data_IF_600462522190
#
_entry.id   IF_600462522190
#
_cell.length_a   1.000
_cell.length_b   1.000
_cell.length_c   1.000
_cell.angle_alpha   90.00
_cell.angle_beta   90.00
_cell.angle_gamma   90.00
#
_symmetry.space_group_name_H-M   'P 1'
#
loop_
_entity.id
_entity.type
_entity.pdbx_description
1 polymer ?
#
# COMPACT_ATOMS: atom_id res chain seq x y z
N UNK A 1 -31.25 12.86 -39.81
CA UNK A 1 -30.74 14.02 -39.18
C UNK A 1 -29.71 13.70 -38.14
N UNK A 2 -28.65 15.01 -38.32
CA UNK A 2 -26.98 14.69 -38.03
C UNK A 2 -26.76 14.41 -36.64
N UNK A 3 -25.82 13.70 -36.51
CA UNK A 3 -25.32 13.20 -35.00
C UNK A 3 -23.91 13.89 -35.37
N UNK A 4 -23.62 14.96 -34.51
CA UNK A 4 -22.69 16.09 -34.51
C UNK A 4 -21.40 15.22 -33.70
N UNK A 5 -19.60 14.66 -34.79
CA UNK A 5 -18.93 14.63 -34.20
C UNK A 5 -18.15 15.30 -33.94
N UNK A 6 -17.70 15.82 -32.72
CA UNK A 6 -16.91 17.06 -32.76
C UNK A 6 -15.68 16.42 -31.24
N UNK A 7 -14.65 15.62 -31.92
CA UNK A 7 -13.31 15.39 -31.17
C UNK A 7 -12.24 16.73 -32.02
N UNK A 8 -11.93 17.12 -31.15
CA UNK A 8 -10.78 18.47 -30.94
C UNK A 8 -9.73 18.15 -32.16
N UNK A 9 -9.27 18.81 -33.03
CA UNK A 9 -8.23 18.75 -33.60
C UNK A 9 -6.81 19.73 -32.92
N UNK A 10 -5.65 18.79 -32.28
CA UNK A 10 -4.89 19.87 -31.80
C UNK A 10 -3.38 19.34 -32.14
N UNK A 11 -2.86 19.74 -32.72
CA UNK A 11 -1.58 19.21 -33.32
C UNK A 11 -0.41 19.14 -32.64
N UNK A 12 0.54 18.33 -32.36
CA UNK A 12 1.94 17.94 -32.18
C UNK A 12 2.31 16.69 -32.73
N UNK A 13 3.18 17.14 -34.02
CA UNK A 13 3.79 16.05 -34.74
C UNK A 13 5.09 15.40 -33.93
N UNK A 14 5.46 13.88 -34.41
CA UNK A 14 5.52 13.22 -35.23
C UNK A 14 5.57 11.93 -34.67
N UNK A 15 5.84 11.31 -33.15
CA UNK A 15 6.37 10.25 -32.43
C UNK A 15 4.38 9.78 -32.19
N UNK A 16 3.63 10.36 -31.47
CA UNK A 16 2.29 10.36 -31.05
C UNK A 16 1.33 10.11 -32.20
N UNK A 17 1.49 10.01 -33.69
CA UNK A 17 0.79 10.64 -34.75
C UNK A 17 0.36 8.74 -35.18
N UNK A 18 1.34 8.24 -35.23
CA UNK A 18 1.12 6.62 -35.63
C UNK A 18 0.19 5.29 -34.88
N UNK A 19 0.20 5.98 -33.02
CA UNK A 19 0.10 5.71 -32.16
C UNK A 19 -1.54 6.22 -31.96
N UNK A 20 -1.51 7.62 -32.39
CA UNK A 20 -2.86 8.07 -31.68
C UNK A 20 -4.05 7.78 -33.19
N UNK A 21 -3.45 7.80 -34.57
CA UNK A 21 -3.86 6.95 -35.62
C UNK A 21 -4.59 5.40 -35.31
N UNK A 22 -3.96 5.01 -34.87
CA UNK A 22 -4.00 3.31 -34.57
C UNK A 22 -5.21 3.19 -33.46
N UNK A 23 -5.12 4.04 -31.88
CA UNK A 23 -6.01 3.90 -31.01
C UNK A 23 -7.32 4.82 -31.34
N UNK A 24 -7.14 5.67 -32.26
CA UNK A 24 -8.51 6.34 -33.07
C UNK A 24 -9.10 4.91 -33.79
N UNK A 25 -8.75 4.22 -34.79
CA UNK A 25 -8.42 3.12 -35.48
C UNK A 25 -9.16 2.06 -34.85
N UNK A 26 -9.11 1.12 -33.65
CA UNK A 26 -9.29 0.30 -32.92
C UNK A 26 -10.48 0.70 -32.17
N UNK A 27 -10.80 2.44 -31.81
CA UNK A 27 -11.74 2.95 -31.40
C UNK A 27 -13.16 2.76 -32.23
N UNK A 28 -12.99 2.52 -33.43
CA UNK A 28 -14.47 2.54 -34.63
C UNK A 28 -15.07 1.21 -34.27
N UNK A 29 -15.86 1.51 -34.21
CA UNK A 29 -16.90 0.30 -34.17
C UNK A 29 -16.93 -0.53 -35.34
N UNK A 30 -16.87 -0.08 -36.67
CA UNK A 30 -16.65 -1.08 -37.45
C UNK A 30 -14.97 -1.64 -37.63
N UNK A 31 -14.33 -1.44 -36.98
CA UNK A 31 -12.85 -1.83 -36.87
C UNK A 31 -13.31 -3.34 -35.85
N UNK A 32 -13.58 -3.08 -34.48
CA UNK A 32 -13.82 -3.98 -33.93
C UNK A 32 -14.77 -5.34 -34.39
N UNK A 33 -15.71 -5.13 -34.97
CA UNK A 33 -16.66 -5.89 -35.76
C UNK A 33 -15.93 -6.56 -36.48
N UNK A 34 -15.14 -6.19 -37.94
CA UNK A 34 -13.92 -6.40 -38.67
C UNK A 34 -12.78 -7.37 -38.02
N UNK A 35 -12.33 -6.95 -37.11
CA UNK A 35 -11.14 -7.69 -36.28
C UNK A 35 -11.27 -9.09 -35.65
N UNK A 36 -12.81 -8.70 -35.47
CA UNK A 36 -13.73 -10.52 -34.21
C UNK A 36 -13.80 -11.41 -35.43
N UNK A 37 -13.85 -10.85 -36.72
CA UNK A 37 -13.98 -11.84 -38.05
C UNK A 37 -13.07 -12.78 -38.28
N UNK A 38 -11.74 -12.33 -37.85
CA UNK A 38 -10.74 -13.10 -38.62
C UNK A 38 -10.15 -14.00 -37.68
N UNK A 39 -8.95 -14.80 -37.64
CA UNK A 39 -9.12 -15.81 -36.26
C UNK A 39 -8.10 -15.19 -35.31
N UNK A 40 -6.97 -14.71 -35.64
CA UNK A 40 -5.87 -14.44 -34.69
C UNK A 40 -5.92 -12.83 -34.11
N UNK A 41 -6.91 -11.80 -34.92
CA UNK A 41 -6.97 -10.73 -34.35
C UNK A 41 -8.55 -10.77 -33.66
N UNK A 42 -9.46 -11.48 -33.98
CA UNK A 42 -10.59 -11.99 -33.41
C UNK A 42 -10.13 -12.40 -31.56
N UNK A 43 -9.36 -13.59 -31.82
CA UNK A 43 -8.76 -13.76 -30.46
C UNK A 43 -8.41 -12.61 -29.49
N UNK A 44 -7.15 -11.71 -30.44
CA UNK A 44 -6.34 -10.95 -29.25
C UNK A 44 -7.91 -9.76 -28.98
N UNK A 45 -8.62 -9.27 -30.07
CA UNK A 45 -9.94 -8.77 -29.86
C UNK A 45 -10.48 -9.02 -28.38
N UNK A 46 -11.15 -10.90 -28.52
CA UNK A 46 -11.76 -11.08 -27.30
C UNK A 46 -10.91 -11.58 -26.15
N UNK A 47 -9.55 -11.37 -26.15
CA UNK A 47 -8.53 -10.84 -24.52
C UNK A 47 -8.59 -9.72 -24.26
N UNK A 48 -8.74 -8.64 -25.22
CA UNK A 48 -8.93 -7.39 -24.24
C UNK A 48 -10.35 -6.98 -24.38
N UNK A 49 -11.45 -7.67 -24.43
CA UNK A 49 -12.80 -7.59 -24.31
C UNK A 49 -12.60 -7.77 -22.28
N UNK A 50 -12.10 -9.22 -22.38
CA UNK A 50 -12.21 -10.05 -21.13
C UNK A 50 -11.33 -8.85 -20.03
N UNK A 51 -10.12 -8.54 -20.57
CA UNK A 51 -9.17 -7.80 -19.68
C UNK A 51 -10.01 -6.42 -19.36
N UNK A 52 -10.77 -5.70 -20.38
CA UNK A 52 -11.69 -4.66 -20.21
C UNK A 52 -13.11 -4.90 -18.98
N UNK A 53 -13.10 -6.05 -19.43
CA UNK A 53 -14.35 -6.72 -18.72
C UNK A 53 -13.75 -6.60 -17.55
N UNK A 54 -12.65 -7.12 -17.27
CA UNK A 54 -12.31 -7.85 -15.44
C UNK A 54 -12.11 -5.72 -15.15
N UNK A 55 -11.33 -4.81 -15.52
CA UNK A 55 -11.31 -3.76 -15.19
C UNK A 55 -12.70 -2.97 -14.48
N UNK A 56 -13.38 -2.93 -15.34
CA UNK A 56 -14.96 -2.54 -15.17
C UNK A 56 -15.10 -3.33 -14.32
N UNK A 57 -15.96 -4.53 -14.25
CA UNK A 57 -16.27 -5.48 -12.78
C UNK A 57 -15.54 -5.20 -11.85
N UNK A 58 -14.07 -4.70 -11.53
CA UNK A 58 -13.06 -4.62 -10.55
C UNK A 58 -13.29 -4.49 -9.11
N UNK A 59 -14.81 -3.72 -9.70
CA UNK A 59 -15.26 -3.13 -8.12
C UNK A 59 -16.18 -4.02 -7.43
N UNK A 60 -16.69 -4.70 -8.11
CA UNK A 60 -17.86 -5.85 -7.80
C UNK A 60 -16.81 -7.05 -7.29
N UNK A 61 -15.99 -7.21 -7.88
CA UNK A 61 -14.73 -8.49 -7.39
C UNK A 61 -13.88 -7.67 -5.70
N UNK A 62 -13.83 -6.74 -5.77
CA UNK A 62 -13.37 -6.11 -4.17
C UNK A 62 -14.28 -6.22 -3.16
N UNK A 63 -16.41 -5.83 -3.61
CA UNK A 63 -17.02 -6.15 -2.34
C UNK A 63 -17.05 -7.15 -2.15
N UNK A 64 -17.02 -8.40 -2.96
CA UNK A 64 -17.06 -9.23 -2.85
C UNK A 64 -15.99 -9.73 -2.03
N UNK A 65 -14.93 -9.48 -1.77
CA UNK A 65 -13.65 -9.58 -0.94
C UNK A 65 -13.91 -9.54 0.54
N UNK A 66 -14.43 -8.04 0.32
CA UNK A 66 -15.22 -7.93 1.28
C UNK A 66 -16.36 -8.47 1.89
N UNK A 67 -17.53 -8.90 1.49
CA UNK A 67 -18.15 -9.36 2.20
C UNK A 67 -17.83 -10.50 2.31
N UNK A 68 -17.09 -11.89 2.01
CA UNK A 68 -16.39 -12.98 2.55
C UNK A 68 -15.72 -12.62 3.50
N UNK A 69 -15.07 -11.43 3.72
CA UNK A 69 -14.29 -11.13 4.86
C UNK A 69 -15.46 -10.55 6.15
N UNK A 70 -16.50 -10.21 6.21
CA UNK A 70 -17.27 -9.60 6.78
C UNK A 70 -18.52 -10.29 7.03
N UNK A 71 -18.64 -11.16 6.24
CA UNK A 71 -19.65 -12.41 7.23
C UNK A 71 -18.62 -13.64 6.85
N UNK A 72 -17.82 -13.72 7.52
CA UNK A 72 -16.48 -14.52 7.97
C UNK A 72 -16.73 -15.91 7.24
N UNK A 73 -16.88 -15.79 6.08
CA UNK A 73 -17.15 -17.02 5.05
C UNK A 73 -16.18 -17.40 5.10
N UNK A 74 -14.45 -16.76 4.92
CA UNK A 74 -13.14 -17.50 5.01
C UNK A 74 -12.97 -18.37 6.25
N UNK A 75 -13.41 -17.92 7.12
CA UNK A 75 -12.92 -18.14 8.85
C UNK A 75 -13.23 -19.71 8.70
N UNK A 76 -15.00 -19.70 8.38
CA UNK A 76 -15.55 -21.27 8.70
C UNK A 76 -15.57 -22.37 8.03
N UNK A 77 -14.41 -21.67 6.71
CA UNK A 77 -14.07 -23.26 5.58
C UNK A 77 -12.35 -23.14 6.02
N UNK A 78 -12.09 -22.77 6.93
CA UNK A 78 -10.50 -22.89 7.53
C UNK A 78 -10.87 -24.51 7.71
N UNK A 79 -11.34 -24.99 8.39
CA UNK A 79 -11.39 -26.23 8.89
C UNK A 79 -11.73 -27.53 7.97
N UNK A 80 -12.71 -26.71 6.74
CA UNK A 80 -13.28 -27.94 6.28
C UNK A 80 -14.14 -27.54 4.64
N UNK A 81 -14.95 -27.89 4.40
CA UNK A 81 -16.25 -27.50 3.78
C UNK A 81 -17.44 -27.21 4.34
N UNK A 82 -17.98 -26.51 3.46
CA UNK A 82 -19.55 -25.64 4.26
C UNK A 82 -20.37 -26.13 3.06
N UNK A 83 -21.83 -26.49 3.25
CA UNK A 83 -23.35 -26.46 2.66
C UNK A 83 -23.38 -25.34 2.99
N UNK A 84 -24.01 -24.72 1.61
CA UNK A 84 -24.45 -23.45 1.38
C UNK A 84 -25.60 -22.66 2.19
N UNK A 85 -26.69 -23.61 2.40
CA UNK A 85 -27.82 -23.99 3.24
C UNK A 85 -27.26 -23.99 5.31
N UNK A 86 -26.51 -24.59 5.31
CA UNK A 86 -25.50 -24.59 6.89
C UNK A 86 -25.19 -23.05 6.95
N UNK A 87 -24.35 -22.30 5.91
CA UNK A 87 -23.78 -21.23 6.53
C UNK A 87 -24.33 -19.99 5.92
N UNK A 88 -25.66 -20.21 5.32
CA UNK A 88 -27.04 -19.10 5.10
C UNK A 88 -27.48 -19.24 6.67
N UNK A 89 -27.97 -20.35 6.85
CA UNK A 89 -28.55 -20.23 8.47
C UNK A 89 -27.79 -19.67 9.53
N UNK A 90 -26.60 -20.06 9.83
CA UNK A 90 -25.85 -19.62 10.92
C UNK A 90 -25.69 -17.77 10.80
N UNK A 91 -25.58 -17.40 9.62
CA UNK A 91 -25.62 -15.94 9.09
C UNK A 91 -26.74 -14.97 8.98
N UNK A 92 -27.79 -15.92 9.15
CA UNK A 92 -29.05 -15.19 8.60
C UNK A 92 -29.40 -14.49 7.63
N UNK A 93 -29.18 -15.00 7.00
CA UNK A 93 -28.50 -14.56 5.26
C UNK A 93 -29.60 -15.63 3.95
N UNK A 94 -30.37 -14.81 3.34
CA UNK A 94 -30.84 -16.08 2.24
C UNK A 94 -29.86 -16.86 1.85
N UNK A 95 -30.33 -18.34 1.69
CA UNK A 95 -29.55 -19.34 0.95
C UNK A 95 -29.10 -19.09 -0.90
N UNK A 96 -29.93 -18.36 -1.40
CA UNK A 96 -29.74 -18.11 -2.40
C UNK A 96 -28.92 -16.87 -2.71
N UNK A 97 -28.51 -15.57 -1.76
CA UNK A 97 -27.45 -14.86 -1.68
C UNK A 97 -26.62 -15.39 -1.39
N UNK A 98 -26.62 -16.17 -0.30
CA UNK A 98 -24.98 -16.68 0.31
C UNK A 98 -24.23 -18.03 -1.29
N UNK A 99 -25.13 -18.02 -1.91
CA UNK A 99 -25.06 -19.50 -2.58
C UNK A 99 -24.06 -18.13 -4.09
N UNK A 100 -24.45 -17.02 -4.69
CA UNK A 100 -24.35 -16.37 -4.96
C UNK A 100 -22.45 -15.65 -4.28
N UNK A 101 -22.72 -15.12 -3.83
CA UNK A 101 -21.82 -14.85 -2.64
C UNK A 101 -20.26 -16.00 -2.46
N UNK A 102 -20.92 -17.09 -3.00
CA UNK A 102 -19.90 -18.06 -2.34
C UNK A 102 -19.38 -18.66 -3.98
N UNK A 103 -20.60 -18.61 -4.74
CA UNK A 103 -20.26 -18.76 -6.10
C UNK A 103 -19.44 -17.65 -6.44
N UNK A 104 -19.62 -16.51 -6.50
CA UNK A 104 -18.67 -15.24 -7.03
C UNK A 104 -17.06 -15.84 -6.04
N UNK A 105 -16.80 -15.94 -5.17
CA UNK A 105 -15.64 -16.13 -4.35
C UNK A 105 -14.82 -17.54 -4.99
N UNK A 106 -15.21 -18.67 -5.60
CA UNK A 106 -14.88 -19.63 -6.46
C UNK A 106 -14.46 -18.85 -7.83
N UNK A 107 -15.51 -18.25 -8.68
CA UNK A 107 -15.01 -17.37 -9.74
C UNK A 107 -14.13 -16.73 -9.28
N UNK A 108 -13.63 -15.75 -8.62
CA UNK A 108 -12.49 -15.43 -8.00
C UNK A 108 -11.13 -15.80 -7.34
N UNK A 109 -11.51 -17.60 -7.45
CA UNK A 109 -10.25 -18.42 -6.94
C UNK A 109 -9.99 -18.15 -5.68
N UNK A 110 -10.95 -17.69 -4.68
CA UNK A 110 -10.67 -17.32 -3.32
C UNK A 110 -11.28 -18.62 -2.85
N UNK A 111 -12.50 -19.31 -3.21
CA UNK A 111 -12.78 -20.03 -2.76
C UNK A 111 -12.79 -21.66 -3.98
N UNK A 112 -13.52 -23.19 -3.57
CA UNK A 112 -13.37 -23.96 -4.16
C UNK A 112 -15.20 -24.70 -4.31
N UNK A 113 -15.57 -24.79 -5.27
CA UNK A 113 -16.67 -25.68 -5.32
C UNK A 113 -16.56 -26.91 -5.62
N UNK A 114 -16.76 -28.05 -4.35
CA UNK A 114 -16.73 -29.29 -4.46
C UNK A 114 -17.61 -30.23 -5.59
N UNK A 115 -17.27 -31.33 -5.86
CA UNK A 115 -18.13 -32.28 -6.53
C UNK A 115 -20.11 -32.23 -5.97
N UNK A 116 -19.61 -32.62 -4.31
CA UNK A 116 -20.63 -32.95 -3.43
C UNK A 116 -21.46 -31.24 -3.41
N UNK A 117 -21.26 -30.33 -3.81
CA UNK A 117 -21.71 -28.74 -4.12
C UNK A 117 -21.48 -28.19 -2.67
N UNK A 118 -20.97 -28.85 -1.79
CA UNK A 118 -20.11 -27.99 -0.61
C UNK A 118 -19.23 -26.69 -1.25
N UNK A 119 -18.50 -25.65 -0.04
CA UNK A 119 -17.62 -24.92 -0.74
C UNK A 119 -16.54 -25.58 0.14
N UNK A 120 -15.43 -24.91 0.41
CA UNK A 120 -14.22 -24.78 0.75
C UNK A 120 -13.15 -23.47 0.54
N UNK A 121 -12.31 -23.72 0.81
CA UNK A 121 -11.22 -22.41 0.96
C UNK A 121 -10.21 -22.89 -0.55
N UNK A 122 -9.97 -22.11 -1.21
CA UNK A 122 -8.76 -22.16 -2.39
C UNK A 122 -7.50 -21.53 -1.78
N UNK A 123 -6.55 -22.25 -2.49
CA UNK A 123 -5.21 -21.75 -1.87
C UNK A 123 -5.13 -20.23 -1.56
N UNK A 124 -5.45 -19.25 -2.29
CA UNK A 124 -5.48 -17.82 -2.25
C UNK A 124 -6.37 -17.27 -1.08
N UNK A 125 -7.82 -17.91 -0.94
CA UNK A 125 -8.33 -17.57 0.10
C UNK A 125 -8.17 -18.07 1.70
N UNK A 126 -7.13 -19.32 1.62
CA UNK A 126 -6.36 -19.84 3.13
C UNK A 126 -5.18 -18.52 3.15
N UNK A 127 -4.59 -17.83 1.95
CA UNK A 127 -3.55 -17.48 2.48
C UNK A 127 -3.84 -15.76 2.78
N UNK A 128 -5.16 -15.67 2.53
CA UNK A 128 -5.50 -13.99 3.12
C UNK A 128 -5.63 -14.64 4.81
N UNK A 129 -5.89 -15.39 5.30
CA UNK A 129 -6.64 -15.71 6.63
C UNK A 129 -4.49 -15.56 7.59
N UNK A 130 -3.95 -16.17 6.46
CA UNK A 130 -2.82 -16.67 6.80
C UNK A 130 -1.64 -15.04 7.11
N UNK A 131 -2.05 -14.02 6.45
CA UNK A 131 -0.88 -12.87 6.40
C UNK A 131 -1.41 -11.53 7.34
N UNK A 132 -0.58 -11.10 8.43
CA UNK A 132 -1.37 -10.72 9.88
C UNK A 132 -1.73 -9.15 8.96
N UNK A 133 -2.64 -9.09 9.51
CA UNK A 133 -3.73 -7.68 9.43
C UNK A 133 -4.18 -7.63 7.71
N UNK A 134 -4.33 -8.77 7.19
CA UNK A 134 -4.41 -8.39 5.81
C UNK A 134 -6.44 -8.50 6.02
N UNK A 135 -6.78 -9.51 6.43
CA UNK A 135 -8.62 -9.02 7.24
C UNK A 135 -8.82 -7.60 7.43
N UNK A 136 -8.16 -7.08 8.51
CA UNK A 136 -8.33 -5.69 8.64
C UNK A 136 -7.89 -4.98 7.96
N UNK A 137 -7.14 -4.98 6.86
CA UNK A 137 -7.16 -4.07 5.63
C UNK A 137 -7.75 -3.70 4.56
N UNK A 138 -8.43 -5.08 4.66
CA UNK A 138 -9.68 -5.27 3.67
C UNK A 138 -10.75 -4.73 4.23
N UNK A 139 -11.59 -4.57 5.36
CA UNK A 139 -12.30 -3.71 5.71
C UNK A 139 -12.17 -2.58 6.36
N UNK A 140 -10.42 -1.96 6.29
CA UNK A 140 -10.29 0.00 6.39
C UNK A 140 -10.58 0.38 4.98
N UNK A 141 -10.38 -0.22 3.89
CA UNK A 141 -10.46 0.22 2.25
C UNK A 141 -11.92 0.27 1.87
N UNK A 142 -12.99 0.40 3.34
CA UNK A 142 -14.45 0.65 3.10
C UNK A 142 -14.08 2.30 2.20
N UNK A 143 -13.26 2.87 4.06
CA UNK A 143 -13.11 4.29 3.80
C UNK A 143 -12.85 5.03 2.29
N UNK A 144 -11.68 4.48 1.69
CA UNK A 144 -11.09 4.65 0.38
C UNK A 144 -12.09 4.43 -0.80
N UNK A 145 -12.92 3.05 -0.72
CA UNK A 145 -14.31 3.09 -1.09
C UNK A 145 -15.03 4.21 -1.76
N UNK A 146 -15.58 4.72 -0.32
CA UNK A 146 -16.85 5.69 -0.67
C UNK A 146 -15.82 7.07 -1.25
N UNK A 147 -14.60 7.28 -0.77
CA UNK A 147 -13.77 8.18 -1.63
C UNK A 147 -13.62 8.09 -3.13
N UNK A 148 -13.45 6.85 -3.65
CA UNK A 148 -13.43 6.42 -4.64
C UNK A 148 -14.98 6.52 -5.56
N UNK A 149 -16.32 6.74 -5.21
CA UNK A 149 -17.69 6.72 -5.37
C UNK A 149 -17.53 7.72 -6.28
N UNK A 150 -17.04 9.01 -6.31
CA UNK A 150 -16.81 10.04 -7.13
C UNK A 150 -15.32 10.19 -7.35
N UNK A 151 -14.59 9.49 -7.99
CA UNK A 151 -13.40 9.61 -8.43
C UNK A 151 -13.12 11.17 -9.56
N UNK A 152 -13.90 11.79 -9.84
CA UNK A 152 -13.69 12.95 -10.39
C UNK A 152 -13.59 14.08 -9.49
N UNK A 153 -14.48 14.16 -8.68
CA UNK A 153 -14.18 14.92 -7.38
C UNK A 153 -13.04 14.36 -6.27
N UNK A 154 -12.29 13.33 -6.34
CA UNK A 154 -11.12 12.61 -5.72
C UNK A 154 -10.01 13.87 -6.74
N UNK A 155 -9.88 13.92 -8.21
CA UNK A 155 -8.95 14.17 -8.64
C UNK A 155 -9.02 15.95 -9.09
N UNK A 156 -9.87 16.37 -8.34
CA UNK A 156 -10.63 18.00 -8.75
C UNK A 156 -10.19 18.64 -6.81
N UNK A 157 -10.59 17.78 -5.90
CA UNK A 157 -10.25 18.18 -4.64
C UNK A 157 -9.11 18.45 -4.37
N UNK A 158 -8.56 19.31 -3.02
CA UNK A 158 -7.26 19.15 -2.44
C UNK A 158 -7.39 18.82 -1.06
N UNK A 159 -9.00 17.86 -0.90
CA UNK A 159 -9.11 17.09 0.24
C UNK A 159 -10.40 16.33 0.91
N UNK A 160 -10.45 16.88 2.00
CA UNK A 160 -12.12 16.86 2.58
C UNK A 160 -12.78 15.37 2.48
N UNK A 161 -12.13 14.17 1.88
CA UNK A 161 -12.52 12.90 1.70
C UNK A 161 -11.88 11.85 3.41
N UNK A 162 -13.45 11.03 3.10
CA UNK A 162 -13.31 10.24 4.88
C UNK A 162 -11.76 9.63 4.98
N UNK A 163 -11.15 8.69 4.12
CA UNK A 163 -9.97 8.17 3.94
C UNK A 163 -8.67 9.02 5.11
N UNK A 164 -8.63 10.80 4.42
CA UNK A 164 -8.16 11.91 4.93
C UNK A 164 -8.39 12.09 6.76
N UNK A 165 -9.53 11.92 7.43
CA UNK A 165 -10.48 12.31 8.40
C UNK A 165 -9.46 10.86 9.09
N UNK A 166 -9.34 9.50 8.46
CA UNK A 166 -9.17 8.40 9.31
C UNK A 166 -7.12 8.59 9.73
N UNK A 167 -6.76 9.90 9.39
CA UNK A 167 -5.64 10.00 9.69
C UNK A 167 -5.12 11.20 10.11
N UNK A 168 -5.25 11.30 11.46
CA UNK A 168 -4.98 12.68 12.32
C UNK A 168 -3.84 13.29 12.31
N UNK A 169 -2.81 12.03 12.46
CA UNK A 169 -1.29 12.52 12.24
C UNK A 169 -0.67 13.72 11.74
N UNK A 170 -0.84 13.30 10.56
CA UNK A 170 -0.30 13.90 9.24
C UNK A 170 -0.95 15.89 8.78
N UNK A 171 -2.27 15.49 8.97
CA UNK A 171 -2.69 16.92 8.97
C UNK A 171 -2.10 17.80 9.65
N UNK A 172 -2.34 17.57 11.05
CA UNK A 172 -1.51 18.64 11.89
C UNK A 172 -2.77 19.82 12.67
N UNK A 173 -4.08 19.49 11.79
CA UNK A 173 -5.52 19.85 12.70
C UNK A 173 -5.83 19.18 13.49
N UNK A 174 -6.30 19.10 14.59
CA UNK A 174 -6.46 18.21 16.09
C UNK A 174 -7.88 18.22 15.73
N UNK A 175 -8.41 17.67 14.84
CA UNK A 175 -10.07 17.63 14.52
C UNK A 175 -10.35 16.02 14.78
N UNK A 176 -10.60 15.62 16.21
CA UNK A 176 -11.39 14.62 17.12
C UNK A 176 -11.54 13.05 16.37
N UNK A 177 -10.34 12.63 16.25
CA UNK A 177 -10.56 10.95 16.21
C UNK A 177 -10.75 10.65 17.65
N UNK A 178 -11.74 9.85 18.21
CA UNK A 178 -11.67 9.07 19.20
C UNK A 178 -10.65 8.70 19.91
N UNK A 179 -9.86 8.29 20.95
CA UNK A 179 -8.58 7.81 21.04
C UNK A 179 -8.46 6.49 20.68
N UNK A 180 -10.02 5.62 21.33
CA UNK A 180 -9.80 4.24 20.69
C UNK A 180 -10.34 4.14 18.95
N UNK A 181 -10.25 4.98 18.24
CA UNK A 181 -10.66 4.74 17.06
C UNK A 181 -9.01 4.80 16.37
N UNK A 182 -7.79 5.76 16.76
CA UNK A 182 -6.64 6.31 16.99
C UNK A 182 -6.03 5.19 16.94
N UNK A 183 -5.95 4.17 18.51
CA UNK A 183 -5.46 3.05 18.92
C UNK A 183 -6.00 2.02 17.91
N UNK A 184 -7.12 1.54 17.62
CA UNK A 184 -7.36 0.69 16.59
C UNK A 184 -6.92 0.53 15.29
N UNK A 185 -6.66 1.97 14.76
CA UNK A 185 -5.92 2.28 13.37
C UNK A 185 -4.52 2.35 13.77
N UNK A 186 -3.96 2.45 15.07
CA UNK A 186 -2.33 1.87 14.98
C UNK A 186 -2.12 0.58 14.87
N UNK A 187 -2.90 -0.21 15.64
CA UNK A 187 -3.25 -1.74 15.47
C UNK A 187 -3.26 -1.86 14.43
N UNK A 188 -4.06 -1.61 13.81
CA UNK A 188 -4.11 -1.97 11.80
C UNK A 188 -3.00 -1.68 11.08
N UNK A 189 -2.49 -0.28 11.30
CA UNK A 189 -1.14 -0.16 10.29
C UNK A 189 0.52 -1.07 11.04
N UNK A 190 0.33 -1.16 12.23
CA UNK A 190 1.67 -2.01 13.03
C UNK A 190 1.41 -3.45 12.77
N UNK A 191 0.32 -4.25 12.38
CA UNK A 191 -0.05 -5.25 12.02
C UNK A 191 0.09 -5.10 9.98
N UNK A 192 -0.13 -4.30 9.61
CA UNK A 192 0.34 -4.24 8.44
C UNK A 192 2.20 -4.38 7.95
N UNK A 193 2.43 -3.06 8.88
CA UNK A 193 3.70 -3.45 8.95
C UNK A 193 4.49 -4.34 9.54
N UNK A 194 4.49 -6.16 9.25
CA UNK A 194 5.06 -7.38 9.90
C UNK A 194 5.60 -7.48 8.80
N UNK A 195 5.18 -7.39 7.61
CA UNK A 195 5.66 -8.05 6.21
C UNK A 195 6.69 -7.22 5.46
N UNK A 196 6.43 -5.65 5.66
CA UNK A 196 7.33 -4.49 5.42
C UNK A 196 8.70 -5.00 6.28
N UNK A 197 8.91 -4.91 7.22
CA UNK A 197 9.62 -5.08 8.35
C UNK A 197 10.66 -6.20 7.83
N UNK A 198 9.83 -7.60 7.64
CA UNK A 198 10.37 -8.45 7.16
C UNK A 198 11.02 -8.80 5.65
N UNK A 199 10.46 -7.50 4.83
CA UNK A 199 11.08 -7.75 3.34
C UNK A 199 12.50 -6.57 3.19
N UNK A 200 11.96 -5.24 4.09
CA UNK A 200 13.28 -4.54 4.38
C UNK A 200 14.03 -5.27 4.77
N UNK A 201 13.94 -6.17 5.63
CA UNK A 201 15.34 -6.26 6.54
C UNK A 201 16.33 -7.99 5.95
N UNK A 202 15.48 -8.08 4.85
CA UNK A 202 16.01 -9.08 4.03
C UNK A 202 16.82 -7.87 2.52
N UNK A 203 16.07 -7.11 2.72
CA UNK A 203 17.05 -6.19 1.34
C UNK A 203 18.27 -5.22 1.92
N UNK A 204 18.18 -5.40 3.12
CA UNK A 204 18.97 -4.16 3.44
C UNK A 204 19.81 -5.02 4.51
N UNK A 205 21.43 -4.37 4.39
CA UNK A 205 22.49 -4.77 5.42
C UNK A 205 22.70 -3.91 6.74
N UNK A 206 22.27 -4.80 8.01
CA UNK A 206 22.45 -4.05 9.14
C UNK A 206 24.04 -4.17 9.38
N UNK A 207 25.03 -4.92 9.07
CA UNK A 207 26.39 -5.27 9.46
C UNK A 207 27.24 -4.30 9.89
N UNK A 208 27.57 -4.17 10.84
CA UNK A 208 28.08 -2.59 11.33
C UNK A 208 27.64 -1.66 11.93
N UNK A 209 26.25 -1.44 12.20
CA UNK A 209 25.04 -0.21 12.52
C UNK A 209 25.23 -1.24 14.08
N UNK A 210 25.62 0.14 15.11
CA UNK A 210 25.42 -0.04 16.69
C UNK A 210 24.15 0.26 16.48
N UNK A 211 23.56 1.32 16.33
CA UNK A 211 22.44 2.29 16.62
C UNK A 211 22.06 2.82 15.60
N UNK A 212 20.62 2.43 15.38
CA UNK A 212 19.60 2.96 14.54
C UNK A 212 18.38 3.59 15.13
N UNK A 213 18.23 4.76 14.45
CA UNK A 213 17.18 5.32 14.87
C UNK A 213 16.28 5.40 13.75
N UNK A 214 14.95 4.86 14.23
CA UNK A 214 13.68 4.90 13.15
C UNK A 214 13.14 6.11 13.85
N UNK A 215 12.46 6.89 12.59
CA UNK A 215 11.81 7.93 12.61
C UNK A 215 10.27 8.11 11.86
N UNK A 216 9.82 8.34 12.56
CA UNK A 216 8.09 8.04 12.35
C UNK A 216 7.94 6.30 12.12
N UNK A 217 8.78 5.78 13.69
CA UNK A 217 8.82 4.47 13.77
C UNK A 217 7.57 3.77 14.43
N UNK A 218 6.20 4.42 14.55
CA UNK A 218 5.23 3.55 15.01
C UNK A 218 4.99 3.24 15.93
N UNK A 219 4.53 2.23 15.97
CA UNK A 219 4.64 1.56 17.35
C UNK A 219 5.89 0.37 17.52
N UNK A 220 7.07 0.97 16.91
CA UNK A 220 7.98 0.17 16.75
C UNK A 220 7.98 -1.39 16.16
N UNK A 221 7.32 -1.76 15.24
CA UNK A 221 7.00 -2.90 14.49
C UNK A 221 8.82 -3.08 13.90
N UNK A 222 9.19 -2.42 12.81
CA UNK A 222 10.31 -2.49 12.75
C UNK A 222 11.43 -2.20 13.43
N UNK A 223 11.55 -1.13 14.12
CA UNK A 223 12.67 -1.88 15.03
C UNK A 223 12.95 -2.71 15.77
N UNK A 224 11.74 -3.10 16.67
CA UNK A 224 11.39 -4.50 17.19
C UNK A 224 12.08 -5.49 16.52
N UNK A 225 11.75 -6.06 14.60
CA UNK A 225 12.47 -6.91 14.12
C UNK A 225 13.83 -6.70 13.58
N UNK A 226 14.54 -5.67 13.81
CA UNK A 226 15.63 -5.55 13.68
C UNK A 226 16.37 -5.67 14.70
N UNK A 227 16.09 -5.15 15.86
CA UNK A 227 16.94 -5.50 17.07
C UNK A 227 16.62 -6.95 17.38
N UNK A 228 15.82 -7.92 17.01
CA UNK A 228 15.97 -9.59 17.52
C UNK A 228 16.75 -9.98 16.65
N UNK A 229 16.78 -9.40 15.34
CA UNK A 229 17.77 -10.34 14.22
C UNK A 229 19.42 -9.87 14.79
N UNK A 230 19.61 -8.69 15.48
CA UNK A 230 21.03 -8.40 15.49
C UNK A 230 21.13 -8.34 17.16
N UNK A 231 21.68 -9.11 17.50
CA UNK A 231 21.70 -8.65 19.32
C UNK A 231 22.35 -7.73 19.85
N UNK A 232 23.06 -7.11 18.97
CA UNK A 232 24.38 -5.95 19.68
C UNK A 232 24.14 -4.66 19.30
N UNK A 233 22.77 -4.81 18.27
CA UNK A 233 21.80 -3.56 17.49
C UNK A 233 21.06 -2.37 19.20
N UNK A 234 21.70 -1.62 18.90
CA UNK A 234 20.67 -0.14 19.91
C UNK A 234 19.72 0.19 18.98
N UNK A 235 18.87 0.45 19.57
CA UNK A 235 16.94 1.32 18.97
C UNK A 235 17.54 2.57 19.62
N UNK A 236 16.69 3.33 18.63
CA UNK A 236 16.60 4.91 19.06
C UNK A 236 14.96 5.35 18.50
N UNK A 237 13.96 5.37 18.82
CA UNK A 237 12.34 5.63 18.28
C UNK A 237 11.92 7.19 18.21
N UNK A 238 11.58 8.29 17.19
CA UNK A 238 11.54 9.16 17.22
C UNK A 238 9.84 8.98 16.52
N UNK A 239 8.79 9.27 17.60
CA UNK A 239 7.36 9.43 16.91
C UNK A 239 6.95 10.93 17.90
N UNK A 240 5.59 10.82 17.87
CA UNK A 240 4.85 12.09 18.04
C UNK A 240 4.76 11.37 20.05
N UNK A 241 4.47 12.19 20.64
CA UNK A 241 4.19 11.67 22.39
C UNK A 241 2.93 10.79 22.46
N UNK A 242 2.26 10.71 21.67
CA UNK A 242 0.68 9.43 21.82
C UNK A 242 0.86 8.47 21.40
N UNK A 243 1.49 8.53 20.25
CA UNK A 243 2.27 7.34 19.53
C UNK A 243 3.49 6.11 20.15
N UNK A 244 4.02 7.10 21.33
CA UNK A 244 5.58 6.73 22.21
C UNK A 244 4.76 5.45 22.81
N UNK A 245 3.73 5.94 23.61
CA UNK A 245 3.45 5.27 24.46
C UNK A 245 3.15 3.69 24.61
N UNK A 246 2.72 3.38 22.73
CA UNK A 246 2.67 2.27 22.46
C UNK A 246 3.38 1.65 22.12
N UNK A 247 4.61 2.79 21.66
CA UNK A 247 5.69 1.60 21.31
C UNK A 247 6.33 1.33 22.43
N UNK A 248 6.33 1.82 23.46
CA UNK A 248 7.01 1.64 24.92
C UNK A 248 6.10 -0.13 25.02
N UNK A 249 5.17 -0.08 25.43
CA UNK A 249 4.62 -1.30 25.26
C UNK A 249 4.65 -2.64 24.52
N UNK A 250 4.92 -2.07 23.18
CA UNK A 250 5.18 -2.74 22.44
C UNK A 250 6.68 -3.29 22.67
N UNK A 251 7.73 -2.67 22.95
CA UNK A 251 9.20 -3.01 23.32
C UNK A 251 9.15 -3.96 24.44
N UNK A 252 8.86 -3.35 25.40
CA UNK A 252 8.63 -3.68 26.74
C UNK A 252 7.75 -5.37 26.68
N UNK A 253 6.82 -5.56 26.04
CA UNK A 253 6.35 -6.96 25.53
C UNK A 253 7.08 -7.73 24.91
N UNK A 254 8.25 -7.31 24.25
CA UNK A 254 9.02 -8.04 23.13
C UNK A 254 10.49 -7.99 24.22
N UNK A 255 10.80 -7.21 25.47
CA UNK A 255 12.00 -7.78 26.42
C UNK A 255 12.96 -6.42 25.70
N UNK A 256 12.77 -5.53 25.12
CA UNK A 256 13.36 -4.46 24.20
C UNK A 256 14.11 -3.55 25.00
N UNK A 257 12.93 -3.55 26.32
CA UNK A 257 13.11 -1.80 26.66
C UNK A 257 14.59 -1.21 27.00
N UNK A 258 15.17 -1.82 27.68
CA UNK A 258 16.66 -1.62 28.03
C UNK A 258 17.58 -1.17 26.88
N UNK A 259 16.97 -1.38 25.37
CA UNK A 259 18.07 -1.45 24.40
C UNK A 259 17.46 -0.48 23.41
N UNK A 260 16.39 0.30 23.50
CA UNK A 260 15.54 1.43 22.95
C UNK A 260 15.99 2.44 24.03
N UNK A 261 15.88 3.57 23.13
CA UNK A 261 15.94 5.15 23.52
C UNK A 261 14.72 5.58 22.92
N UNK A 262 13.75 5.63 23.62
CA UNK A 262 12.54 6.49 23.35
C UNK A 262 12.53 8.52 22.99
N UNK A 263 11.84 8.49 21.99
CA UNK A 263 12.42 10.43 21.71
C UNK A 263 11.11 10.61 20.99
N UNK A 264 10.18 11.15 22.22
CA UNK A 264 8.77 11.89 21.96
C UNK A 264 9.18 13.29 21.39
N UNK A 265 8.39 13.08 20.29
CA UNK A 265 8.40 14.75 19.03
C UNK A 265 8.07 14.27 17.87
N UNK A 266 8.29 15.50 16.79
CA UNK A 266 7.57 15.25 15.84
C UNK A 266 9.15 15.42 15.08
N UNK A 267 9.02 15.02 13.97
CA UNK A 267 10.22 15.23 12.99
C UNK A 267 10.66 16.49 11.97
N UNK A 268 9.13 17.09 11.85
CA UNK A 268 8.94 18.23 11.75
C UNK A 268 9.64 19.78 12.34
N UNK A 269 9.94 19.18 13.94
CA UNK A 269 9.98 20.05 14.94
C UNK A 269 11.96 19.81 15.05
N UNK A 270 12.71 21.05 14.92
CA UNK A 270 14.24 21.13 15.27
C UNK A 270 14.65 19.59 14.51
N UNK A 271 16.21 19.63 14.94
CA UNK A 271 16.88 18.40 14.98
C UNK A 271 16.67 16.95 15.38
N UNK A 272 17.13 15.92 14.46
CA UNK A 272 16.86 14.71 14.99
C UNK A 272 17.95 14.17 15.97
N UNK A 273 17.35 13.51 16.59
CA UNK A 273 18.36 12.89 17.53
C UNK A 273 19.78 12.60 17.44
N UNK A 274 20.83 12.53 17.87
CA UNK A 274 21.97 12.24 17.52
C UNK A 274 22.35 10.91 17.76
N UNK A 275 23.07 10.51 17.51
CA UNK A 275 24.33 9.24 18.15
C UNK A 275 23.85 7.99 17.34
N UNK A 276 23.10 7.73 15.98
CA UNK A 276 22.68 6.60 15.24
C UNK A 276 23.85 6.99 14.16
N UNK A 277 24.14 5.12 13.96
CA UNK A 277 25.04 5.31 12.69
C UNK A 277 23.81 4.85 11.94
N UNK A 278 22.93 4.69 11.44
CA UNK A 278 22.07 4.62 10.77
C UNK A 278 20.33 5.12 10.96
N UNK A 279 19.55 5.55 10.33
CA UNK A 279 18.38 6.00 10.05
C UNK A 279 17.71 5.20 9.45
N UNK A 280 16.82 4.66 9.63
CA UNK A 280 15.35 3.96 9.01
C UNK A 280 13.93 5.07 8.75
N UNK A 281 13.31 5.05 7.66
CA UNK A 281 12.38 5.97 7.16
C UNK A 281 11.26 4.75 6.67
N UNK A 282 10.40 4.03 7.32
CA UNK A 282 9.61 2.97 7.10
C UNK A 282 8.28 3.73 6.82
N UNK A 283 7.24 3.69 5.20
CA UNK A 283 6.38 4.18 5.54
C UNK A 283 6.36 5.94 5.96
N UNK A 284 7.03 6.31 5.62
CA UNK A 284 7.05 8.03 6.11
C UNK A 284 6.97 8.70 4.81
N UNK A 285 8.23 8.66 3.84
CA UNK A 285 8.30 9.60 3.10
C UNK A 285 6.89 10.13 2.44
N UNK A 286 6.19 8.65 1.95
CA UNK A 286 4.81 8.65 0.90
C UNK A 286 3.68 9.37 1.77
N UNK A 287 3.82 9.62 2.60
CA UNK A 287 2.65 10.05 3.67
C UNK A 287 2.82 11.27 3.52
N UNK A 288 4.05 12.27 2.73
CA UNK A 288 4.33 13.68 3.21
C UNK A 288 4.63 14.16 1.16
N UNK A 289 4.52 15.42 1.68
CA UNK A 289 4.63 16.28 0.55
C UNK A 289 6.40 16.16 -0.07
N UNK A 290 6.36 16.91 -1.29
CA UNK A 290 7.85 16.93 -1.19
C UNK A 290 8.57 18.11 -0.63
N UNK A 291 7.83 18.93 -0.05
CA UNK A 291 8.68 19.85 0.73
C UNK A 291 9.30 19.33 2.27
N UNK A 292 8.51 18.65 2.87
CA UNK A 292 8.69 18.07 3.73
C UNK A 292 9.66 16.90 4.14
N UNK A 293 9.21 15.91 2.44
CA UNK A 293 10.28 14.95 2.88
C UNK A 293 11.76 15.77 2.62
N UNK A 294 12.08 17.10 1.71
CA UNK A 294 13.47 17.30 1.50
C UNK A 294 13.97 17.72 2.95
N UNK A 295 13.11 18.48 3.89
CA UNK A 295 13.67 18.89 4.79
C UNK A 295 14.09 17.75 6.06
N UNK A 296 13.00 17.07 6.19
CA UNK A 296 13.20 15.83 6.39
C UNK A 296 14.53 14.51 5.69
N UNK A 297 14.82 14.81 4.83
CA UNK A 297 15.77 14.26 4.45
C UNK A 297 17.19 14.88 4.65
N UNK A 298 17.28 16.61 4.70
CA UNK A 298 18.34 17.17 5.21
C UNK A 298 18.31 16.94 6.68
N UNK A 299 17.46 16.91 7.44
CA UNK A 299 17.93 16.96 8.73
C UNK A 299 18.38 15.15 9.01
N UNK A 300 18.12 14.78 7.91
CA UNK A 300 18.50 12.89 7.93
C UNK A 300 20.11 13.06 8.07
N UNK A 301 20.49 13.68 7.08
CA UNK A 301 21.52 13.80 6.44
C UNK A 301 22.45 14.69 7.75
N UNK A 302 22.26 15.31 8.14
CA UNK A 302 22.84 15.93 9.54
C UNK A 302 23.09 15.25 10.71
N UNK A 303 22.02 14.67 11.25
CA UNK A 303 22.12 13.55 12.25
C UNK A 303 22.88 12.33 11.97
N UNK A 304 23.45 11.86 10.71
CA UNK A 304 24.05 10.84 10.63
C UNK A 304 25.71 11.15 10.84
N UNK A 305 26.35 10.26 11.30
CA UNK A 305 27.78 10.46 11.40
C UNK A 305 28.27 10.12 9.87
N UNK A 306 29.15 10.79 9.28
CA UNK A 306 30.25 10.38 8.06
C UNK A 306 29.61 8.90 7.75
N UNK A 307 29.81 8.34 6.57
CA UNK A 307 29.77 6.67 6.13
C UNK A 307 28.17 6.34 6.98
N UNK A 308 27.50 7.08 7.74
CA UNK A 308 26.05 7.02 8.43
C UNK A 308 25.29 6.39 6.90
N UNK A 309 24.04 5.39 7.35
CA UNK A 309 23.18 5.02 6.45
C UNK A 309 21.76 5.12 6.51
N UNK A 310 21.06 5.88 5.37
CA UNK A 310 19.33 5.84 5.40
C UNK A 310 19.15 4.95 4.71
N UNK A 311 17.89 4.35 5.40
CA UNK A 311 16.89 3.21 4.86
C UNK A 311 15.48 3.39 4.93
N UNK A 312 15.04 3.80 3.26
CA UNK A 312 13.95 4.07 2.81
C UNK A 312 12.94 2.93 2.34
N UNK A 313 12.25 2.51 3.22
CA UNK A 313 11.20 1.60 2.22
C UNK A 313 9.77 1.92 2.61
N UNK A 314 9.00 1.88 1.68
CA UNK A 314 7.62 1.73 1.56
C UNK A 314 7.29 1.61 0.54
N UNK A 315 5.64 1.43 -0.19
CA UNK A 315 4.92 1.55 -1.55
C UNK A 315 6.02 2.78 -2.42
N UNK A 316 6.45 2.26 -3.76
CA UNK A 316 7.07 3.26 -4.89
C UNK A 316 6.11 2.66 -5.53
N UNK A 317 5.93 4.06 -6.98
CA UNK A 317 5.75 3.91 -8.04
C UNK A 317 6.41 3.04 -8.92
N UNK A 318 6.39 2.87 -10.31
CA UNK A 318 6.67 2.40 -10.81
C UNK A 318 7.63 3.74 -11.71
N UNK A 319 8.85 3.71 -12.23
CA UNK A 319 9.64 3.74 -13.27
C UNK A 319 9.37 4.38 -14.82
N UNK A 320 10.22 3.82 -15.66
CA UNK A 320 9.78 3.99 -17.22
C UNK A 320 8.50 2.91 -17.30
N UNK A 321 7.60 2.13 -16.38
CA UNK A 321 6.80 1.32 -16.87
C UNK A 321 5.67 1.69 -15.71
N UNK A 322 4.78 1.84 -15.43
CA UNK A 322 3.96 2.02 -14.31
C UNK A 322 3.58 0.21 -13.91
N UNK A 323 3.24 0.32 -12.33
CA UNK A 323 2.99 -0.63 -11.98
C UNK A 323 1.35 -0.50 -11.35
N UNK A 324 0.85 -1.85 -10.92
CA UNK A 324 -0.52 -1.76 -10.34
C UNK A 324 -0.85 -1.64 -9.16
N UNK A 325 0.30 -1.76 -8.44
CA UNK A 325 0.10 -1.53 -6.62
C UNK A 325 1.07 0.24 -6.40
N UNK A 326 1.94 0.40 -7.07
CA UNK A 326 2.56 1.95 -6.97
C UNK A 326 1.63 2.73 -7.67
N UNK A 327 1.11 2.90 -9.00
CA UNK A 327 1.11 3.98 -9.58
C UNK A 327 -0.97 3.70 -9.71
N UNK A 328 -1.54 2.65 -9.57
CA UNK A 328 -3.08 2.83 -9.17
C UNK A 328 -3.18 1.97 -7.68
N UNK A 329 -2.99 1.75 -7.03
CA UNK A 329 -3.19 1.26 -5.72
C UNK A 329 -3.09 2.86 -4.82
N UNK A 330 -2.02 2.73 -4.74
CA UNK A 330 -1.10 3.66 -3.89
C UNK A 330 -0.88 5.19 -4.52
N UNK A 331 -0.67 5.38 -5.03
CA UNK A 331 -1.18 6.77 -5.76
C UNK A 331 -2.47 7.59 -5.81
N UNK A 332 -3.55 6.76 -5.71
CA UNK A 332 -4.81 7.09 -5.72
C UNK A 332 -4.81 7.18 -4.21
N UNK A 333 -4.33 6.31 -3.26
CA UNK A 333 -4.41 6.24 -1.94
C UNK A 333 -4.09 7.36 -1.33
N UNK A 334 -2.87 7.98 -1.65
CA UNK A 334 -2.12 8.67 -1.04
C UNK A 334 -2.59 10.41 -1.64
N UNK A 335 -3.48 10.25 -2.72
CA UNK A 335 -4.30 11.46 -2.69
C UNK A 335 -5.65 11.56 -2.61
N UNK A 336 -5.97 10.37 -1.75
CA UNK A 336 -7.25 10.59 -1.08
C UNK A 336 -6.81 10.65 0.43
N UNK A 337 -5.95 10.31 1.03
CA UNK A 337 -5.11 10.43 2.20
C UNK A 337 -5.13 12.15 2.17
N UNK A 338 -5.30 12.31 0.90
CA UNK A 338 -5.04 14.67 1.05
C UNK A 338 -3.42 14.94 1.26
N UNK A 339 -3.04 13.89 1.75
CA UNK A 339 -1.18 14.35 2.35
C UNK A 339 -0.58 12.73 1.69
N UNK A 340 0.69 13.22 1.21
CA UNK A 340 1.43 11.79 0.86
C UNK A 340 1.93 12.19 -0.98
N UNK A 341 2.76 10.90 -1.20
CA UNK A 341 3.08 11.01 -2.79
C UNK A 341 3.90 9.38 -2.85
N UNK A 342 3.26 8.99 -4.02
CA UNK A 342 3.60 7.19 -3.90
C UNK A 342 4.85 7.94 -4.99
N UNK A 343 5.95 7.71 -4.52
CA UNK A 343 7.48 7.85 -5.66
C UNK A 343 7.89 7.02 -6.28
N UNK A 344 8.36 7.06 -7.45
CA UNK A 344 8.98 6.20 -7.95
C UNK A 344 10.63 6.04 -7.32
N UNK A 345 11.22 4.93 -7.44
CA UNK A 345 12.59 4.64 -6.57
C UNK A 345 13.95 5.72 -7.10
N UNK A 346 13.98 6.18 -8.36
CA UNK A 346 14.50 6.75 -9.12
C UNK A 346 14.26 8.55 -8.14
N UNK A 347 12.97 8.58 -8.39
CA UNK A 347 12.07 10.26 -7.70
C UNK A 347 12.69 10.17 -6.07
N UNK A 348 13.03 9.05 -5.25
CA UNK A 348 13.39 8.77 -4.07
C UNK A 348 14.93 9.28 -3.70
N UNK A 349 15.93 8.70 -4.63
CA UNK A 349 17.57 8.77 -4.56
C UNK A 349 17.62 9.93 -5.35
N UNK A 350 16.69 11.04 -6.59
CA UNK A 350 17.26 12.29 -6.80
C UNK A 350 16.80 13.39 -5.54
N UNK A 351 16.00 12.93 -4.47
CA UNK A 351 15.95 13.50 -3.13
C UNK A 351 16.76 13.59 -2.38
N UNK A 352 17.15 12.43 -2.03
CA UNK A 352 18.37 11.81 -1.11
C UNK A 352 19.65 12.68 -1.58
N UNK A 353 19.83 12.84 -2.68
CA UNK A 353 21.24 12.82 -3.65
C UNK A 353 21.07 14.36 -3.18
N UNK A 354 19.75 15.26 -3.15
CA UNK A 354 19.63 16.61 -3.36
C UNK A 354 19.95 17.02 -1.73
N UNK A 355 19.71 16.23 -0.92
CA UNK A 355 20.23 16.39 0.36
C UNK A 355 21.39 16.27 1.05
N UNK A 356 22.32 16.04 0.07
CA UNK A 356 23.92 15.39 0.32
C UNK A 356 24.27 14.06 0.05
N UNK A 357 23.19 13.12 0.62
CA UNK A 357 23.28 11.65 0.60
C UNK A 357 23.81 11.18 -0.80
N UNK A 358 25.06 10.08 -0.73
CA UNK A 358 25.82 9.84 -2.27
C UNK A 358 25.40 8.11 -1.87
N UNK A 359 26.03 7.13 -2.98
CA UNK A 359 26.32 5.80 -3.13
C UNK A 359 24.57 5.26 -2.66
N UNK A 360 23.52 5.79 -3.63
CA UNK A 360 22.02 5.23 -3.33
C UNK A 360 22.31 4.34 -4.05
N UNK A 361 21.16 3.21 -3.51
CA UNK A 361 21.33 1.88 -3.72
C UNK A 361 19.35 1.35 -3.74
N UNK A 362 19.02 1.32 -4.73
CA UNK A 362 17.48 0.92 -5.01
C UNK A 362 17.54 -1.41 -4.93
N UNK A 363 17.24 -1.37 -3.93
CA UNK A 363 17.23 -3.06 -3.20
C UNK A 363 16.39 -3.51 -4.24
N UNK A 364 16.88 -5.30 -4.65
CA UNK A 364 15.61 -5.75 -5.50
C UNK A 364 14.80 -6.16 -4.23
N UNK A 365 13.01 -6.01 -4.98
CA UNK A 365 11.93 -6.23 -4.29
C UNK A 365 11.53 -7.70 -4.52
N UNK A 366 11.44 -8.62 -3.70
CA UNK A 366 10.48 -9.82 -3.39
C UNK A 366 9.67 -9.75 -3.65
N UNK A 367 9.10 -8.46 -2.89
CA UNK A 367 7.10 -8.75 -3.49
C UNK A 367 7.05 -6.83 -3.42
N UNK A 368 7.46 -6.45 -4.85
CA UNK A 368 7.11 -4.89 -4.80
C UNK A 368 5.92 -4.08 -4.21
N UNK A 369 4.63 -4.93 -4.50
CA UNK A 369 3.42 -4.51 -3.67
C UNK A 369 3.10 -4.40 -2.68
N UNK A 370 4.18 -4.97 -1.94
CA UNK A 370 4.24 -4.53 -0.07
C UNK A 370 5.40 -3.51 -0.14
N UNK A 371 6.56 -3.50 -0.29
CA UNK A 371 7.28 -2.36 -0.36
C UNK A 371 8.14 -2.99 -1.33
N UNK A 372 9.11 -1.69 -1.50
CA UNK A 372 10.31 -1.43 -2.44
C UNK A 372 11.62 -0.29 -0.98
N UNK A 373 12.93 -0.61 -1.50
CA UNK A 373 13.68 -0.38 -0.40
C UNK A 373 15.03 0.51 -1.14
N UNK A 374 15.27 1.84 -0.81
CA UNK A 374 16.19 2.58 -0.94
C UNK A 374 16.88 2.61 -0.10
N UNK A 375 18.68 2.60 -0.16
CA UNK A 375 19.53 2.92 0.50
C UNK A 375 20.43 4.16 0.33
N UNK A 376 20.89 4.20 0.86
CA UNK A 376 22.08 5.85 0.27
C UNK A 376 23.22 5.85 1.70
N UNK A 377 24.01 6.50 1.43
CA UNK A 377 25.24 6.75 3.20
C UNK A 377 25.58 8.24 2.71
N UNK A 378 25.50 9.08 4.57
CA UNK A 378 26.50 10.40 4.34
C UNK A 378 27.85 10.00 3.70
N UNK A 379 28.65 11.21 2.49
CA UNK A 379 29.70 10.91 2.69
C UNK A 379 30.57 10.64 3.52
N UNK A 380 32.10 10.45 3.25
CA UNK A 380 32.85 10.39 4.98
C UNK A 380 33.63 11.82 4.41
#
# INVERSE_FOLDING_TARGET
MAASSDLPAGSGRAAGWSRGWFARLVARSGFQRIAARLPISGAMARRDGAKIFDIMQGFVASQVLVALVEEGVLQDLLDGSGEPAELAAQRGVATDRIRTLLQAGAALGLLVQRRDGRFGLARRGAAILGVPGLTDMIRHNAAFYRDMADPSALLRSEGGTELARIWPYVSGSGDTISTAEAARYSELMARSQELVAEDTLRAVRLKGVRTLLDVGGGSGVFLAAALRRDRGLRGMLLDLPEVITQAEDRLRRNGLSGRVGLHPGSFRDGALPEGADAISLIRVLYDHDDATVRELLSKSHDALPPGGRLIISEPMAGEARPDRAGDLYFAFYTMAMGTGRARSPARIVALCEAAGFERAVVAPARRPYVTRVVTCERPA
#
